data_IF_875081725317
#
_entry.id   IF_875081725317
#
_cell.length_a   1.000
_cell.length_b   1.000
_cell.length_c   1.000
_cell.angle_alpha   90.00
_cell.angle_beta   90.00
_cell.angle_gamma   90.00
#
_symmetry.space_group_name_H-M   'P 1'
#
loop_
_entity.id
_entity.type
_entity.pdbx_description
1 polymer ?
#
# COMPACT_ATOMS: atom_id res chain seq x y z
N UNK A 1 51.26 -19.10 -18.91
CA UNK A 1 51.58 -18.45 -17.21
C UNK A 1 50.33 -18.09 -16.81
N UNK A 2 49.17 -18.66 -16.13
CA UNK A 2 49.49 -19.98 -15.02
C UNK A 2 47.69 -20.15 -14.74
N UNK A 3 47.26 -21.46 -15.11
CA UNK A 3 46.11 -21.76 -14.63
C UNK A 3 46.02 -22.42 -13.32
N UNK A 4 45.37 -21.92 -12.90
CA UNK A 4 44.82 -22.18 -11.19
C UNK A 4 43.88 -23.36 -11.64
N UNK A 5 44.71 -24.69 -10.59
CA UNK A 5 43.73 -25.65 -10.40
C UNK A 5 42.50 -25.38 -9.30
N UNK A 6 41.03 -25.89 -9.76
CA UNK A 6 40.34 -26.40 -9.15
C UNK A 6 40.33 -27.64 -8.13
N UNK A 7 40.05 -27.78 -7.08
CA UNK A 7 40.49 -28.86 -5.90
C UNK A 7 38.72 -29.63 -6.49
N UNK A 8 39.23 -31.17 -6.53
CA UNK A 8 38.30 -31.75 -6.76
C UNK A 8 37.10 -32.04 -5.08
N UNK A 9 36.07 -31.96 -5.76
CA UNK A 9 34.54 -32.30 -4.96
C UNK A 9 34.70 -33.65 -4.33
N UNK A 10 34.20 -33.49 -2.93
CA UNK A 10 33.78 -34.98 -2.35
C UNK A 10 33.40 -35.66 -2.55
N UNK A 11 32.94 -37.81 -2.47
CA UNK A 11 32.11 -38.40 -3.19
C UNK A 11 31.07 -38.18 -2.85
N UNK A 12 29.92 -38.51 -3.30
CA UNK A 12 28.76 -38.85 -2.74
C UNK A 12 28.49 -40.05 -1.48
N UNK A 13 27.90 -39.94 -0.55
CA UNK A 13 27.96 -41.52 0.24
C UNK A 13 26.82 -42.61 -1.01
N UNK A 14 27.32 -43.90 -0.17
CA UNK A 14 26.84 -45.12 -0.81
C UNK A 14 25.03 -44.67 -0.48
N UNK A 15 24.64 -45.78 -0.90
CA UNK A 15 22.92 -45.87 -0.68
C UNK A 15 22.68 -46.69 0.13
N UNK A 16 22.47 -46.31 1.66
CA UNK A 16 21.93 -47.65 2.29
C UNK A 16 22.27 -47.32 3.95
N UNK A 17 22.71 -46.47 4.25
CA UNK A 17 23.26 -45.73 5.98
C UNK A 17 21.30 -45.77 6.77
N UNK A 18 21.42 -46.46 7.40
CA UNK A 18 20.36 -46.34 8.17
C UNK A 18 19.68 -45.15 8.99
N UNK A 19 18.69 -44.52 9.18
CA UNK A 19 17.97 -43.29 9.58
C UNK A 19 18.56 -43.21 10.92
N UNK A 20 19.20 -42.26 11.03
CA UNK A 20 19.61 -41.50 12.24
C UNK A 20 18.44 -40.85 13.49
N UNK A 21 18.74 -41.53 14.33
CA UNK A 21 17.61 -42.00 15.71
C UNK A 21 17.12 -40.19 16.18
N UNK A 22 15.70 -40.07 16.11
CA UNK A 22 14.78 -39.54 16.42
C UNK A 22 15.20 -38.08 17.93
N UNK A 23 15.57 -37.29 18.10
CA UNK A 23 16.25 -36.90 18.89
C UNK A 23 15.38 -36.42 20.33
N UNK A 24 15.08 -37.57 21.26
CA UNK A 24 14.37 -36.96 22.32
C UNK A 24 13.74 -35.64 23.17
N UNK A 25 12.41 -35.10 23.49
CA UNK A 25 12.32 -34.09 23.65
C UNK A 25 13.59 -34.04 25.23
N UNK A 26 14.08 -32.95 25.21
CA UNK A 26 15.33 -32.68 26.68
C UNK A 26 14.07 -31.20 27.00
N UNK A 27 13.46 -31.27 28.47
CA UNK A 27 12.77 -30.45 28.69
C UNK A 27 13.87 -29.53 29.77
N UNK A 28 14.28 -28.38 28.63
CA UNK A 28 15.26 -27.09 29.31
C UNK A 28 14.61 -26.29 30.00
N UNK A 29 14.27 -25.67 30.80
CA UNK A 29 13.86 -24.37 31.38
C UNK A 29 14.17 -23.39 30.93
N UNK A 30 12.70 -23.04 30.68
CA UNK A 30 13.04 -21.21 30.14
C UNK A 30 13.18 -20.11 31.49
N UNK A 31 13.98 -19.24 31.53
CA UNK A 31 14.21 -18.45 31.99
C UNK A 31 13.23 -17.42 32.48
N UNK A 32 12.93 -17.30 33.32
CA UNK A 32 11.76 -16.25 33.92
C UNK A 32 12.39 -14.59 33.78
N UNK A 33 11.33 -13.88 32.82
CA UNK A 33 12.16 -12.56 33.00
C UNK A 33 11.21 -11.83 34.21
N UNK A 34 12.15 -10.50 34.56
CA UNK A 34 11.80 -10.20 36.40
C UNK A 34 10.49 -9.57 35.85
N UNK A 35 9.34 -9.54 36.98
CA UNK A 35 7.90 -8.92 36.81
C UNK A 35 8.31 -7.34 37.15
N UNK A 36 7.41 -6.63 35.76
CA UNK A 36 7.27 -5.25 35.45
C UNK A 36 6.30 -4.78 36.86
N UNK A 37 6.28 -3.82 37.41
CA UNK A 37 5.52 -3.02 38.28
C UNK A 37 3.92 -2.89 37.78
N UNK A 38 3.06 -3.72 38.35
CA UNK A 38 1.84 -3.77 38.34
C UNK A 38 0.81 -2.18 38.79
N UNK A 39 0.26 -1.69 38.30
CA UNK A 39 -0.37 -0.07 38.63
C UNK A 39 -1.33 -0.62 39.79
N UNK A 40 -1.24 0.12 40.98
CA UNK A 40 -2.33 -0.34 42.02
C UNK A 40 -4.21 0.01 41.81
N UNK A 41 -4.69 -0.70 42.06
CA UNK A 41 -6.21 -0.60 42.23
C UNK A 41 -6.80 0.16 42.74
N UNK A 42 -7.57 0.76 42.41
CA UNK A 42 -8.50 2.41 43.24
C UNK A 42 -8.68 1.96 44.39
N UNK A 43 -8.86 2.43 45.39
CA UNK A 43 -8.95 2.20 46.86
C UNK A 43 -10.73 2.85 46.79
N UNK A 44 -11.44 1.60 47.33
CA UNK A 44 -13.25 1.69 47.04
C UNK A 44 -13.18 2.72 48.44
N UNK A 45 -13.92 3.95 48.76
CA UNK A 45 -14.54 4.77 49.63
C UNK A 45 -15.82 4.78 49.78
N UNK A 46 -16.90 4.28 50.63
CA UNK A 46 -17.77 4.27 50.86
C UNK A 46 -18.19 5.28 51.77
N UNK A 47 -19.10 6.25 51.04
CA UNK A 47 -19.21 7.57 51.43
C UNK A 47 -20.71 7.85 51.15
N UNK A 48 -21.94 7.63 51.45
CA UNK A 48 -23.11 8.41 51.29
C UNK A 48 -23.24 9.95 51.27
N UNK A 49 -23.40 10.28 50.19
CA UNK A 49 -23.90 11.64 50.14
C UNK A 49 -25.39 12.03 49.52
N UNK A 50 -25.94 12.37 50.04
CA UNK A 50 -27.74 12.85 49.95
C UNK A 50 -27.55 14.15 48.65
N UNK A 51 -28.48 13.76 47.70
CA UNK A 51 -28.57 14.64 46.47
C UNK A 51 -29.00 16.14 47.11
N UNK A 52 -28.17 17.10 46.52
CA UNK A 52 -28.43 18.54 46.63
C UNK A 52 -29.57 18.73 45.63
N UNK A 53 -30.89 19.61 45.99
CA UNK A 53 -31.33 20.09 45.42
C UNK A 53 -31.33 21.25 43.93
N UNK A 54 -31.58 21.31 42.91
CA UNK A 54 -31.26 22.25 42.02
C UNK A 54 -31.96 23.82 42.32
N UNK A 55 -30.60 24.93 42.22
CA UNK A 55 -30.93 25.89 42.51
C UNK A 55 -31.45 26.60 40.62
N UNK A 56 -31.93 27.58 40.29
CA UNK A 56 -32.03 28.12 38.90
C UNK A 56 -30.51 28.77 38.24
N UNK A 57 -30.28 28.26 37.21
CA UNK A 57 -29.44 29.32 36.62
C UNK A 57 -29.68 29.87 36.13
N UNK A 58 -29.16 31.65 36.04
CA UNK A 58 -29.74 32.17 34.91
C UNK A 58 -29.51 31.96 33.68
N UNK A 59 -30.06 31.87 32.85
CA UNK A 59 -29.84 31.95 31.03
C UNK A 59 -29.12 32.78 30.73
N UNK A 60 -28.04 32.96 30.16
CA UNK A 60 -27.13 34.56 29.47
C UNK A 60 -27.78 33.76 28.29
N UNK A 61 -28.93 35.56 27.79
CA UNK A 61 -28.94 35.99 26.81
C UNK A 61 -28.21 35.70 25.60
N UNK A 62 -28.25 34.58 24.40
CA UNK A 62 -27.21 34.66 23.45
C UNK A 62 -27.09 35.71 22.59
N UNK A 63 -26.18 36.65 22.64
CA UNK A 63 -25.26 37.49 21.62
C UNK A 63 -25.31 36.47 20.51
N UNK A 64 -25.46 36.77 19.24
CA UNK A 64 -25.51 36.10 18.07
C UNK A 64 -24.10 36.12 17.58
N UNK A 65 -23.30 35.62 17.96
CA UNK A 65 -21.76 35.36 17.48
C UNK A 65 -21.62 34.74 16.08
N UNK A 66 -21.67 35.34 15.23
CA UNK A 66 -21.19 35.31 14.03
C UNK A 66 -20.39 34.94 13.65
N UNK A 67 -19.61 33.48 13.78
CA UNK A 67 -18.47 33.00 13.82
C UNK A 67 -18.41 33.18 12.28
N UNK A 68 -17.66 34.33 11.30
CA UNK A 68 -17.27 34.26 10.58
C UNK A 68 -15.97 33.19 10.21
N UNK A 69 -16.92 32.04 9.13
CA UNK A 69 -15.91 30.91 8.58
C UNK A 69 -14.42 31.80 7.97
N UNK A 70 -13.33 30.99 7.66
CA UNK A 70 -12.02 31.23 7.21
C UNK A 70 -12.87 32.45 5.70
N UNK A 71 -13.04 33.39 5.72
CA UNK A 71 -12.76 33.98 4.54
C UNK A 71 -11.67 33.85 3.41
N UNK A 72 -11.97 33.00 2.49
CA UNK A 72 -11.49 32.44 1.37
C UNK A 72 -11.03 33.84 0.74
N UNK A 73 -9.75 34.49 0.46
CA UNK A 73 -9.34 35.02 0.15
C UNK A 73 -9.21 34.63 -1.75
N UNK A 74 -9.71 35.67 -2.23
CA UNK A 74 -9.97 35.50 -3.73
C UNK A 74 -8.82 35.33 -4.46
N UNK A 75 -8.77 34.01 -5.16
CA UNK A 75 -7.56 33.61 -6.01
C UNK A 75 -7.03 34.98 -6.24
N UNK A 76 -5.83 34.87 -6.03
CA UNK A 76 -4.50 36.25 -6.86
C UNK A 76 -5.07 35.99 -8.39
N UNK A 77 -4.84 37.14 -9.08
CA UNK A 77 -5.00 37.68 -10.31
C UNK A 77 -4.28 36.47 -11.42
N UNK A 78 -4.49 35.85 -12.27
CA UNK A 78 -4.17 34.38 -12.86
C UNK A 78 -2.46 35.01 -13.71
N UNK A 79 -2.93 36.95 -13.69
CA UNK A 79 -1.90 37.42 -15.13
C UNK A 79 -0.51 38.05 -14.14
N UNK A 80 -1.18 37.99 -12.63
CA UNK A 80 0.13 38.26 -11.54
C UNK A 80 1.08 37.54 -11.11
N UNK A 81 0.11 36.48 -11.08
CA UNK A 81 0.73 34.54 -10.69
C UNK A 81 2.35 34.37 -11.95
N UNK A 82 1.33 34.93 -13.65
CA UNK A 82 2.39 34.72 -14.16
C UNK A 82 3.88 35.64 -14.32
N UNK A 83 3.06 36.61 -14.14
CA UNK A 83 4.21 37.54 -14.58
C UNK A 83 5.17 37.13 -13.40
N UNK A 84 4.97 37.36 -12.04
CA UNK A 84 5.55 37.37 -11.23
C UNK A 84 6.53 35.67 -10.97
N UNK A 85 5.92 34.70 -11.71
CA UNK A 85 6.34 33.08 -12.00
C UNK A 85 7.89 33.43 -13.21
N UNK A 86 7.15 34.05 -13.97
CA UNK A 86 7.99 34.31 -15.25
C UNK A 86 9.68 34.84 -15.05
N UNK A 87 9.53 36.17 -13.71
CA UNK A 87 10.81 36.85 -12.94
C UNK A 87 11.44 35.82 -12.20
N UNK A 88 10.37 34.98 -11.56
CA UNK A 88 11.50 34.01 -10.77
C UNK A 88 12.29 33.00 -11.39
N UNK A 89 11.29 32.33 -12.30
CA UNK A 89 12.48 31.61 -13.67
C UNK A 89 13.48 32.05 -13.74
N UNK A 90 13.06 33.64 -14.16
CA UNK A 90 14.52 34.17 -15.21
C UNK A 90 15.52 34.25 -13.90
N UNK A 91 15.04 34.64 -13.35
CA UNK A 91 16.52 34.44 -11.52
C UNK A 91 16.82 33.34 -11.50
N UNK A 92 16.29 31.89 -11.60
CA UNK A 92 16.52 30.99 -10.72
C UNK A 92 15.80 30.82 -9.57
N UNK A 93 14.78 31.45 -9.04
CA UNK A 93 14.89 31.85 -7.42
C UNK A 93 13.67 30.88 -6.95
N UNK A 94 13.87 30.11 -6.28
CA UNK A 94 12.35 29.51 -5.17
C UNK A 94 11.25 30.25 -4.93
N UNK A 95 10.07 30.05 -4.93
CA UNK A 95 8.44 31.22 -4.23
C UNK A 95 8.82 31.32 -3.00
N UNK A 96 9.85 31.96 -1.96
CA UNK A 96 10.12 32.31 -1.16
C UNK A 96 9.17 33.22 -1.12
N UNK A 97 8.62 33.97 0.63
CA UNK A 97 7.82 35.16 0.97
C UNK A 97 8.91 36.30 0.44
N UNK A 98 10.03 36.30 0.41
CA UNK A 98 11.04 36.97 0.03
C UNK A 98 11.20 37.35 -1.29
N UNK A 99 11.22 36.20 -2.12
CA UNK A 99 11.35 36.23 -3.20
C UNK A 99 10.45 37.00 -4.13
N UNK A 100 9.45 36.55 -3.66
CA UNK A 100 7.73 36.79 -3.73
C UNK A 100 7.59 38.11 -3.85
N UNK A 101 7.90 38.79 -2.56
CA UNK A 101 7.81 39.87 -2.40
C UNK A 101 9.34 40.96 -2.97
N UNK A 102 10.07 40.56 -3.39
CA UNK A 102 10.87 41.15 -4.34
C UNK A 102 10.34 41.51 -5.69
N UNK A 103 9.97 40.47 -5.94
CA UNK A 103 9.64 40.64 -7.78
C UNK A 103 8.64 41.07 -7.96
N UNK A 104 7.87 41.05 -6.53
CA UNK A 104 6.30 42.14 -6.86
C UNK A 104 6.86 43.40 -6.74
N UNK A 105 7.63 43.73 -6.09
CA UNK A 105 8.55 45.40 -5.68
C UNK A 105 8.83 45.66 -7.44
N UNK A 106 9.43 44.61 -7.86
CA UNK A 106 10.12 45.04 -9.39
C UNK A 106 9.33 45.22 -10.66
N UNK A 107 8.04 44.46 -10.46
CA UNK A 107 7.09 44.74 -11.91
C UNK A 107 6.14 45.85 -10.93
N UNK A 108 6.33 46.77 -10.24
CA UNK A 108 5.92 47.78 -9.84
C UNK A 108 4.13 47.43 -8.61
N UNK A 109 4.10 46.05 -8.52
CA UNK A 109 2.70 46.41 -7.80
C UNK A 109 2.95 45.74 -6.63
N UNK A 110 1.94 46.38 -5.50
CA UNK A 110 2.06 46.10 -3.78
C UNK A 110 0.37 45.63 -3.80
N UNK A 111 0.81 44.03 -2.96
CA UNK A 111 -0.50 43.44 -2.49
C UNK A 111 -0.05 43.43 -1.07
N UNK A 112 -1.23 43.69 -0.51
CA UNK A 112 -1.31 43.96 1.32
C UNK A 112 -1.07 42.27 1.84
N UNK A 113 -0.28 42.70 3.14
CA UNK A 113 0.25 41.48 3.67
C UNK A 113 -0.67 40.60 3.86
N UNK A 114 -1.60 40.55 3.90
CA UNK A 114 -2.96 39.05 4.53
C UNK A 114 -2.84 38.77 2.84
N UNK A 115 -2.61 38.92 1.29
CA UNK A 115 -2.40 38.05 0.11
C UNK A 115 -1.28 37.79 0.07
N UNK A 116 -0.51 38.22 0.53
CA UNK A 116 1.30 37.81 0.49
C UNK A 116 1.33 35.90 0.48
N UNK A 117 1.04 35.64 1.16
CA UNK A 117 0.95 34.47 1.73
C UNK A 117 0.34 33.23 1.00
N UNK A 118 -0.92 33.90 0.25
CA UNK A 118 -1.98 33.13 -1.07
C UNK A 118 -1.17 33.54 -2.22
N UNK A 119 -0.90 34.51 -2.44
CA UNK A 119 0.44 34.42 -3.75
C UNK A 119 1.21 33.48 -3.63
N UNK A 120 2.35 33.40 -2.40
CA UNK A 120 3.39 32.77 -2.09
C UNK A 120 2.77 31.42 -2.91
N UNK A 121 1.68 31.01 -1.90
CA UNK A 121 1.25 29.46 -2.02
C UNK A 121 0.82 28.72 -3.52
N UNK A 122 0.15 29.71 -4.42
CA UNK A 122 0.10 30.04 -5.70
C UNK A 122 1.17 29.85 -6.84
N UNK A 123 2.25 30.54 -6.17
CA UNK A 123 3.04 30.49 -6.72
C UNK A 123 3.92 29.06 -6.89
N UNK A 124 4.17 28.55 -5.34
CA UNK A 124 4.83 27.16 -4.87
C UNK A 124 3.80 26.50 -5.81
N UNK A 125 2.59 26.47 -5.82
CA UNK A 125 1.65 25.31 -6.29
C UNK A 125 2.07 25.51 -8.03
N UNK A 126 2.43 26.40 -9.03
CA UNK A 126 2.57 26.87 -10.33
C UNK A 126 4.03 26.17 -10.50
N UNK A 127 5.03 26.63 -9.41
CA UNK A 127 6.33 26.77 -9.57
C UNK A 127 6.94 24.88 -9.75
N UNK A 128 6.51 24.52 -8.61
CA UNK A 128 7.02 23.53 -7.89
C UNK A 128 5.83 22.35 -7.69
N UNK A 129 4.66 22.76 -7.46
CA UNK A 129 3.29 21.80 -7.41
C UNK A 129 2.97 21.42 -9.09
N UNK A 130 1.16 20.78 -8.39
CA UNK A 130 0.52 20.29 -9.52
C UNK A 130 0.07 21.79 -10.54
N UNK A 131 0.08 22.63 -9.82
CA UNK A 131 -0.52 23.98 -10.52
C UNK A 131 -2.17 23.49 -10.09
N UNK A 132 -2.85 24.23 -11.07
CA UNK A 132 -4.86 24.04 -11.07
C UNK A 132 -5.07 22.42 -10.60
N UNK A 133 -4.48 21.53 -10.54
CA UNK A 133 -4.85 20.56 -10.11
C UNK A 133 -4.49 20.11 -8.23
N UNK A 134 -3.51 21.20 -7.54
CA UNK A 134 -3.08 21.48 -6.32
C UNK A 134 -4.36 20.97 -5.26
N UNK A 135 -5.85 22.20 -5.93
CA UNK A 135 -6.70 22.05 -5.32
C UNK A 135 -7.56 20.51 -4.99
N UNK A 136 -7.31 19.85 -6.18
CA UNK A 136 -8.02 18.20 -6.19
C UNK A 136 -7.16 17.68 -5.07
N UNK A 137 -5.94 17.67 -5.66
CA UNK A 137 -5.10 16.77 -4.74
C UNK A 137 -4.74 17.46 -2.97
N UNK A 138 -4.99 18.33 -3.04
CA UNK A 138 -5.40 18.46 -1.38
C UNK A 138 -6.81 17.75 -0.87
N UNK A 139 -7.79 17.37 -1.53
CA UNK A 139 -9.17 16.94 -0.96
C UNK A 139 -8.61 15.40 -0.34
N UNK A 140 -8.60 15.34 0.79
CA UNK A 140 -8.19 14.20 1.50
C UNK A 140 -9.15 12.92 0.93
N UNK A 141 -10.13 13.17 0.32
CA UNK A 141 -11.06 12.12 -0.07
C UNK A 141 -11.07 11.96 -1.56
N UNK A 142 -10.25 12.47 -2.11
CA UNK A 142 -9.75 12.15 -3.72
C UNK A 142 -8.59 10.76 -3.77
N UNK A 143 -8.78 10.45 -4.54
CA UNK A 143 -7.62 8.90 -4.61
C UNK A 143 -7.57 9.46 -6.08
N UNK A 144 -7.98 9.79 -6.48
CA UNK A 144 -7.34 9.83 -8.13
C UNK A 144 -8.20 10.85 -8.82
N UNK A 145 -7.22 12.11 -9.96
CA UNK A 145 -7.12 12.76 -10.38
C UNK A 145 -6.59 12.41 -12.16
N UNK A 146 -7.90 12.27 -12.82
CA UNK A 146 -7.70 12.25 -14.42
C UNK A 146 -7.77 13.58 -15.47
N UNK A 147 -6.91 14.02 -16.16
CA UNK A 147 -6.51 14.46 -16.93
C UNK A 147 -6.74 14.38 -18.47
N UNK A 148 -7.68 13.92 -19.06
CA UNK A 148 -8.05 13.35 -20.25
C UNK A 148 -8.02 13.77 -21.55
N UNK A 149 -7.97 15.73 -21.05
CA UNK A 149 -7.56 16.99 -22.30
C UNK A 149 -7.41 18.18 -21.62
N UNK A 150 -7.58 19.29 -21.98
CA UNK A 150 -7.39 20.31 -21.47
C UNK A 150 -9.00 21.09 -20.69
N UNK A 151 -9.49 20.27 -21.25
CA UNK A 151 -11.21 20.75 -20.91
C UNK A 151 -11.95 19.54 -19.89
N UNK A 152 -11.19 18.44 -20.01
CA UNK A 152 -11.49 17.65 -19.14
C UNK A 152 -10.68 16.49 -18.47
N UNK A 153 -11.44 17.29 -16.99
CA UNK A 153 -10.48 16.45 -15.62
C UNK A 153 -11.41 16.11 -14.67
N UNK A 154 -11.03 14.87 -14.06
CA UNK A 154 -11.91 13.95 -13.50
C UNK A 154 -11.34 13.62 -11.77
N UNK A 155 -11.97 13.36 -11.23
CA UNK A 155 -11.26 13.15 -10.12
C UNK A 155 -12.64 11.51 -9.38
N UNK A 156 -11.65 10.77 -9.06
CA UNK A 156 -12.51 9.89 -8.01
C UNK A 156 -12.17 10.29 -6.61
N UNK A 157 -13.60 9.88 -5.83
CA UNK A 157 -13.86 9.82 -4.34
C UNK A 157 -13.67 8.16 -3.50
N UNK A 158 -13.50 7.24 -4.54
CA UNK A 158 -13.73 5.67 -4.58
C UNK A 158 -15.30 5.27 -4.64
N UNK A 159 -16.28 6.42 -5.53
CA UNK A 159 -17.60 5.79 -5.84
C UNK A 159 -17.56 6.07 -7.10
N UNK A 160 -16.15 6.13 -8.04
CA UNK A 160 -16.07 6.47 -9.23
C UNK A 160 -16.04 8.17 -10.11
N UNK A 161 -15.72 8.07 -11.55
CA UNK A 161 -15.00 9.27 -11.90
C UNK A 161 -15.89 10.33 -11.97
N UNK A 162 -15.74 11.70 -11.91
CA UNK A 162 -16.65 12.61 -11.03
C UNK A 162 -15.93 13.91 -12.01
N UNK A 163 -17.02 14.36 -12.69
CA UNK A 163 -15.87 15.82 -13.92
C UNK A 163 -15.78 17.02 -13.14
N UNK A 164 -15.02 17.59 -13.64
CA UNK A 164 -14.71 18.78 -12.29
C UNK A 164 -14.58 20.21 -12.90
N UNK A 165 -14.82 20.97 -12.59
CA UNK A 165 -15.02 22.10 -13.21
C UNK A 165 -12.93 22.74 -13.32
N UNK A 166 -11.97 22.31 -12.93
CA UNK A 166 -10.29 22.63 -12.87
C UNK A 166 -10.86 22.47 -14.79
N UNK A 167 -10.19 23.20 -15.56
CA UNK A 167 -9.63 23.33 -16.74
C UNK A 167 -8.35 24.05 -17.04
N UNK A 168 -7.58 23.68 -17.92
CA UNK A 168 -6.25 24.24 -18.55
C UNK A 168 -6.53 25.02 -19.66
N UNK A 169 -5.53 25.80 -20.32
CA UNK A 169 -5.61 26.81 -20.62
C UNK A 169 -5.66 26.23 -22.42
N UNK A 170 -4.69 24.84 -22.65
CA UNK A 170 -4.41 24.55 -24.08
C UNK A 170 -3.83 23.24 -23.77
N UNK A 171 -3.65 22.17 -24.29
CA UNK A 171 -2.40 21.25 -24.53
C UNK A 171 -1.63 21.31 -24.24
N UNK A 172 -0.91 22.42 -24.38
CA UNK A 172 0.81 23.38 -24.27
C UNK A 172 0.70 23.14 -22.48
N UNK A 173 -0.33 23.78 -22.20
CA UNK A 173 -0.21 23.92 -20.18
C UNK A 173 -0.34 22.62 -19.57
N UNK A 174 -1.08 21.44 -20.14
CA UNK A 174 -1.06 20.00 -19.48
C UNK A 174 0.48 19.60 -20.03
N UNK A 175 0.84 19.69 -21.18
CA UNK A 175 2.07 19.01 -21.41
C UNK A 175 3.44 20.08 -20.58
N UNK A 176 3.03 21.37 -20.35
CA UNK A 176 4.34 21.86 -19.52
C UNK A 176 4.25 21.34 -17.94
N UNK A 177 3.37 21.28 -17.65
CA UNK A 177 3.15 21.11 -16.07
C UNK A 177 3.22 19.03 -16.40
N UNK A 178 3.70 18.28 -16.84
CA UNK A 178 3.57 16.66 -17.33
C UNK A 178 4.68 16.99 -16.97
N UNK A 179 5.93 17.76 -17.96
CA UNK A 179 6.87 17.62 -18.00
C UNK A 179 7.60 17.92 -16.60
N UNK A 180 7.10 18.88 -16.03
CA UNK A 180 7.72 19.81 -14.48
C UNK A 180 7.48 19.02 -13.45
N UNK A 181 6.44 17.97 -13.71
CA UNK A 181 6.63 17.20 -12.69
C UNK A 181 7.45 15.90 -12.56
N UNK A 182 7.22 15.10 -13.91
CA UNK A 182 8.82 14.39 -14.73
C UNK A 182 9.77 15.05 -14.18
N UNK A 183 9.97 16.23 -14.10
CA UNK A 183 11.38 16.75 -14.56
C UNK A 183 11.93 16.52 -12.90
N UNK A 184 11.23 16.93 -11.92
CA UNK A 184 11.09 16.91 -10.34
C UNK A 184 11.47 16.17 -10.14
N UNK A 185 10.92 15.18 -10.31
CA UNK A 185 11.77 13.39 -9.92
C UNK A 185 12.97 12.66 -10.63
N UNK A 186 13.37 13.55 -11.40
CA UNK A 186 14.23 13.16 -12.57
C UNK A 186 13.64 12.12 -13.45
N UNK A 187 12.82 12.14 -14.00
CA UNK A 187 12.42 11.75 -15.41
C UNK A 187 11.67 12.55 -16.33
N UNK A 188 12.53 11.92 -17.56
CA UNK A 188 12.34 12.13 -18.61
C UNK A 188 11.02 12.08 -19.13
N UNK A 189 10.40 13.10 -20.08
CA UNK A 189 9.39 13.25 -20.83
C UNK A 189 8.94 14.29 -21.78
N UNK A 190 8.97 13.51 -22.96
CA UNK A 190 9.41 14.85 -24.29
C UNK A 190 8.50 14.06 -25.93
N UNK A 191 9.05 14.32 -26.56
CA UNK A 191 8.96 13.53 -27.88
C UNK A 191 9.63 12.62 -28.53
N UNK A 192 10.67 12.10 -27.36
CA UNK A 192 11.66 10.83 -27.80
C UNK A 192 10.84 9.99 -26.49
N UNK A 193 10.15 10.36 -25.18
CA UNK A 193 10.21 9.63 -24.69
C UNK A 193 8.94 10.00 -23.89
N UNK A 194 7.72 9.76 -24.72
CA UNK A 194 6.25 10.53 -24.59
C UNK A 194 5.37 9.83 -23.82
N UNK A 195 5.79 9.13 -22.56
CA UNK A 195 5.21 8.58 -21.60
C UNK A 195 5.86 8.20 -20.58
N UNK A 196 5.78 8.26 -19.41
CA UNK A 196 6.50 8.40 -17.93
C UNK A 196 5.92 7.82 -16.52
N UNK A 197 6.40 7.21 -16.14
CA UNK A 197 5.56 6.59 -14.62
C UNK A 197 6.70 6.84 -13.60
N UNK A 198 6.16 7.95 -12.40
CA UNK A 198 6.79 8.54 -11.49
C UNK A 198 6.20 8.93 -10.11
N UNK A 199 6.69 8.69 -9.55
CA UNK A 199 6.38 8.94 -7.67
C UNK A 199 6.71 10.43 -7.26
N UNK A 200 5.47 11.16 -7.00
CA UNK A 200 6.06 12.59 -6.43
C UNK A 200 6.44 12.54 -5.25
N UNK A 201 7.11 13.62 -4.96
CA UNK A 201 7.74 13.79 -3.53
C UNK A 201 7.40 13.82 -2.22
N UNK A 202 5.56 13.74 -2.72
CA UNK A 202 4.40 13.64 -1.91
C UNK A 202 3.51 12.25 -1.83
N UNK A 203 4.56 11.80 -2.34
CA UNK A 203 3.40 10.23 -2.93
C UNK A 203 2.39 9.85 -3.86
N UNK A 204 2.30 11.04 -4.25
CA UNK A 204 1.15 11.10 -5.49
C UNK A 204 2.13 10.35 -6.70
N UNK A 205 1.37 9.08 -6.96
CA UNK A 205 1.80 8.32 -8.67
C UNK A 205 1.36 9.44 -9.65
N UNK A 206 2.04 9.55 -10.56
CA UNK A 206 2.21 9.77 -11.90
C UNK A 206 2.24 9.12 -12.86
N UNK A 207 1.17 8.90 -13.67
CA UNK A 207 1.65 8.55 -15.32
C UNK A 207 1.06 9.65 -16.03
N UNK A 208 2.02 9.83 -17.08
CA UNK A 208 1.42 10.83 -18.32
C UNK A 208 2.26 10.23 -19.93
N UNK A 209 1.09 11.16 -20.51
CA UNK A 209 1.13 10.45 -22.03
C UNK A 209 1.21 11.80 -23.17
N UNK A 210 1.61 11.85 -23.89
CA UNK A 210 2.07 13.15 -24.68
C UNK A 210 1.16 12.77 -26.12
N UNK A 211 1.22 14.06 -26.59
CA UNK A 211 0.97 13.49 -28.09
C UNK A 211 2.20 13.08 -29.05
N UNK A 212 2.56 12.51 -30.33
CA UNK A 212 0.69 11.99 -31.05
C UNK A 212 -0.12 11.00 -30.12
N UNK A 213 0.81 9.97 -29.23
CA UNK A 213 0.28 8.22 -28.94
C UNK A 213 -1.52 9.25 -27.51
N UNK A 214 -0.90 10.13 -27.11
CA UNK A 214 -2.03 10.43 -26.65
C UNK A 214 -3.06 11.46 -28.04
N UNK A 215 -3.87 10.83 -28.40
CA UNK A 215 -4.45 11.31 -29.84
C UNK A 215 -5.31 12.85 -29.33
N UNK A 216 -6.45 13.07 -28.38
CA UNK A 216 -6.80 14.02 -28.02
C UNK A 216 -5.96 15.24 -27.02
N UNK A 217 -4.91 14.59 -26.89
CA UNK A 217 -4.34 15.87 -26.02
C UNK A 217 -3.24 15.26 -24.84
N UNK A 218 -2.89 15.62 -24.82
CA UNK A 218 -1.51 14.88 -23.38
C UNK A 218 -2.07 14.70 -22.23
N UNK A 219 -2.54 13.09 -21.37
CA UNK A 219 -2.98 12.70 -20.76
C UNK A 219 -1.44 13.07 -18.95
N UNK A 220 -2.37 13.08 -17.79
CA UNK A 220 -2.47 12.69 -16.80
C UNK A 220 -3.37 11.92 -16.16
N UNK A 221 -2.50 10.64 -15.09
CA UNK A 221 -3.41 10.06 -14.07
C UNK A 221 -2.29 10.21 -12.84
N UNK A 222 -2.88 10.84 -11.72
CA UNK A 222 -2.36 10.78 -10.29
C UNK A 222 -3.19 9.95 -9.59
N UNK A 223 -2.55 9.62 -9.22
CA UNK A 223 -2.76 8.54 -7.63
C UNK A 223 -2.71 9.02 -6.67
N UNK A 224 -3.30 9.37 -5.74
CA UNK A 224 -2.91 9.81 -4.41
C UNK A 224 -2.63 8.48 -3.37
N UNK A 225 -2.05 9.09 -2.82
CA UNK A 225 -1.64 7.56 -1.67
C UNK A 225 -2.76 7.51 -0.76
N UNK A 226 -3.43 6.33 -0.30
CA UNK A 226 -4.09 6.58 0.71
C UNK A 226 -3.39 6.97 1.88
N UNK A 227 -3.61 7.69 3.14
CA UNK A 227 -2.88 8.69 3.93
C UNK A 227 -3.20 7.70 5.45
N UNK A 228 -4.26 7.01 5.66
CA UNK A 228 -5.32 6.43 6.64
C UNK A 228 -4.83 4.95 6.59
N UNK A 229 -3.73 4.71 7.85
CA UNK A 229 -3.44 2.77 8.06
C UNK A 229 -4.80 2.48 8.35
N UNK A 230 -5.49 1.44 7.48
CA UNK A 230 -6.61 0.66 8.27
C UNK A 230 -6.16 -0.32 9.66
N UNK A 231 -6.58 -0.39 10.26
CA UNK A 231 -6.66 -1.77 11.25
C UNK A 231 -7.91 -2.74 11.02
N UNK A 232 -7.78 -4.17 11.61
CA UNK A 232 -8.78 -5.02 11.37
C UNK A 232 -10.22 -4.82 12.14
N UNK A 233 -10.02 -3.79 13.27
CA UNK A 233 -11.09 -3.14 13.98
C UNK A 233 -11.70 -2.10 12.76
N UNK A 234 -11.03 -1.51 11.59
CA UNK A 234 -11.59 -0.58 10.98
C UNK A 234 -12.38 -1.54 10.15
N UNK A 235 -11.70 -2.88 9.41
CA UNK A 235 -12.11 -3.44 8.57
C UNK A 235 -13.56 -3.81 9.08
N UNK A 236 -13.45 -4.03 10.26
CA UNK A 236 -15.27 -4.74 10.93
C UNK A 236 -15.88 -3.87 10.89
N UNK A 237 -15.81 -2.55 11.24
CA UNK A 237 -16.74 -1.50 11.26
C UNK A 237 -17.17 -1.09 9.78
N UNK A 238 -16.01 -1.35 9.31
CA UNK A 238 -16.68 -0.85 7.47
C UNK A 238 -17.41 -2.19 7.02
N UNK A 239 -17.31 -3.12 7.63
CA UNK A 239 -18.40 -4.25 7.17
C UNK A 239 -17.18 -5.13 6.17
N UNK A 240 -16.30 -4.68 5.94
CA UNK A 240 -15.20 -5.30 5.16
C UNK A 240 -14.54 -7.03 5.83
N UNK A 241 -14.83 -6.67 7.06
CA UNK A 241 -14.96 -8.32 7.88
C UNK A 241 -15.52 -8.47 8.85
N UNK A 242 -16.51 -9.92 8.91
CA UNK A 242 -16.71 -10.31 9.58
C UNK A 242 -15.89 -10.15 10.94
N UNK A 243 -16.74 -10.46 12.30
CA UNK A 243 -16.05 -10.36 13.32
C UNK A 243 -15.07 -11.86 13.20
N UNK A 244 -15.87 -12.43 13.10
CA UNK A 244 -15.41 -14.41 12.69
C UNK A 244 -14.70 -14.25 11.85
N UNK A 245 -14.59 -13.56 10.78
CA UNK A 245 -13.36 -13.42 9.85
C UNK A 245 -11.92 -12.74 10.40
N UNK A 246 -12.69 -11.63 10.73
CA UNK A 246 -11.66 -10.81 11.63
C UNK A 246 -10.46 -12.14 12.73
N UNK A 247 -11.13 -12.60 13.85
CA UNK A 247 -10.76 -13.61 14.54
C UNK A 247 -9.53 -14.82 13.68
N UNK A 248 -10.60 -15.44 12.55
CA UNK A 248 -10.23 -16.34 11.75
C UNK A 248 -8.29 -15.98 11.10
N UNK A 249 -8.76 -14.61 10.67
CA UNK A 249 -7.43 -14.17 9.63
C UNK A 249 -6.46 -13.44 10.61
N UNK A 250 -6.48 -12.90 11.74
CA UNK A 250 -5.27 -12.41 12.38
C UNK A 250 -5.26 -13.93 12.88
N UNK A 251 -5.60 -14.74 13.62
CA UNK A 251 -4.98 -16.31 13.86
C UNK A 251 -4.45 -17.03 12.86
N UNK A 252 -4.56 -16.96 11.68
CA UNK A 252 -3.62 -17.19 10.64
C UNK A 252 -2.15 -16.23 10.70
N UNK A 253 -2.29 -14.94 10.80
CA UNK A 253 -1.21 -14.33 10.80
C UNK A 253 -0.18 -14.70 11.85
N UNK A 254 -1.11 -15.10 13.57
CA UNK A 254 -0.32 -15.37 14.25
C UNK A 254 0.09 -16.54 14.61
N UNK A 255 -0.36 -17.24 14.32
CA UNK A 255 0.33 -19.12 13.46
C UNK A 255 1.23 -18.82 12.35
N UNK A 256 1.37 -17.74 11.93
CA UNK A 256 2.71 -17.66 11.51
C UNK A 256 2.18 -18.85 9.79
N UNK A 257 1.16 -18.99 9.71
CA UNK A 257 0.77 -19.34 8.26
C UNK A 257 1.33 -18.21 7.06
N UNK A 258 1.88 -19.04 5.77
CA UNK A 258 2.67 -18.48 4.60
C UNK A 258 0.66 -18.45 3.70
N UNK A 259 0.50 -17.31 3.14
CA UNK A 259 -1.21 -16.99 2.27
C UNK A 259 -0.89 -15.84 1.37
N UNK A 260 -1.54 -15.57 0.31
CA UNK A 260 -1.67 -15.04 -0.32
C UNK A 260 -3.15 -14.30 -0.58
N UNK A 261 -3.48 -12.57 -0.48
CA UNK A 261 -4.68 -12.40 -0.67
C UNK A 261 -4.73 -12.21 -2.03
N UNK A 262 -6.23 -12.92 -2.74
CA UNK A 262 -6.42 -12.95 -4.09
C UNK A 262 -7.73 -12.15 -4.05
N UNK A 263 -7.75 -11.62 -5.36
CA UNK A 263 -8.81 -10.98 -5.96
C UNK A 263 -8.88 -9.82 -6.93
N UNK A 264 -9.90 -9.39 -7.43
CA UNK A 264 -9.63 -8.32 -8.69
C UNK A 264 -8.92 -7.04 -8.36
N UNK A 265 -9.10 -6.34 -9.24
CA UNK A 265 -8.62 -4.56 -8.75
C UNK A 265 -9.87 -4.35 -8.14
N UNK A 266 -8.88 -3.22 -7.40
CA UNK A 266 -10.16 -2.67 -6.59
C UNK A 266 -10.90 -3.11 -4.95
N UNK A 267 -10.25 -4.18 -5.18
CA UNK A 267 -11.25 -4.93 -4.39
C UNK A 267 -10.64 -4.85 -2.94
N UNK A 268 -9.72 -4.27 -2.60
CA UNK A 268 -9.35 -4.21 -1.26
C UNK A 268 -7.90 -5.54 -0.97
N UNK A 269 -7.57 -5.96 -1.63
CA UNK A 269 -6.54 -6.84 -1.32
C UNK A 269 -5.14 -6.32 -0.45
N UNK A 270 -4.73 -5.05 -1.03
CA UNK A 270 -3.64 -4.75 -0.29
C UNK A 270 -4.07 -3.76 0.99
N UNK A 271 -5.65 -3.62 0.95
CA UNK A 271 -5.77 -2.91 2.37
C UNK A 271 -5.75 -3.91 3.31
N UNK A 272 -6.60 -5.11 3.23
CA UNK A 272 -7.08 -6.45 4.08
C UNK A 272 -5.34 -6.21 4.47
N UNK A 273 -4.53 -6.77 3.64
CA UNK A 273 -3.06 -7.41 3.84
C UNK A 273 -2.39 -6.55 4.93
N UNK A 274 -2.61 -5.67 4.48
CA UNK A 274 -2.03 -4.22 5.57
C UNK A 274 -2.46 -4.06 6.89
N UNK A 275 -3.47 -4.31 7.17
CA UNK A 275 -4.60 -4.55 8.10
C UNK A 275 -4.13 -6.02 9.13
N UNK A 276 -3.76 -7.11 8.45
CA UNK A 276 -3.51 -8.53 8.95
C UNK A 276 -2.41 -8.51 9.71
N UNK A 277 -1.34 -7.51 8.80
CA UNK A 277 0.05 -7.69 8.61
C UNK A 277 0.25 -6.75 10.65
N UNK A 278 -0.84 -6.07 11.18
CA UNK A 278 -1.06 -5.42 11.83
C UNK A 278 -1.28 -6.09 13.33
N UNK A 279 -2.01 -7.21 13.15
CA UNK A 279 -1.90 -8.51 13.98
C UNK A 279 -0.33 -9.31 14.44
N UNK A 280 0.48 -9.19 13.56
CA UNK A 280 1.66 -10.06 13.87
C UNK A 280 2.50 -9.67 14.96
N UNK A 281 3.26 -10.23 15.81
CA UNK A 281 3.94 -10.33 17.03
C UNK A 281 4.68 -9.25 16.85
N UNK A 282 4.75 -8.06 17.89
CA UNK A 282 5.39 -6.55 17.95
C UNK A 282 6.77 -6.80 17.56
N UNK A 283 7.32 -8.32 17.95
CA UNK A 283 9.11 -8.11 18.16
C UNK A 283 9.56 -8.74 16.34
N UNK A 284 8.53 -9.44 15.68
CA UNK A 284 9.06 -10.08 14.30
C UNK A 284 9.06 -8.43 13.52
N UNK A 285 10.16 -8.58 12.99
CA UNK A 285 10.57 -7.41 11.49
C UNK A 285 9.86 -8.03 10.41
N UNK A 286 9.09 -6.96 9.71
CA UNK A 286 8.84 -6.86 8.70
C UNK A 286 9.02 -6.49 7.48
N UNK A 287 9.04 -6.80 6.55
CA UNK A 287 10.13 -6.38 5.18
C UNK A 287 8.97 -6.59 4.18
N UNK A 288 8.64 -5.19 3.72
CA UNK A 288 7.45 -5.45 2.63
C UNK A 288 8.33 -4.55 1.03
N UNK A 289 8.10 -5.75 0.45
CA UNK A 289 8.81 -5.19 -0.91
C UNK A 289 7.52 -5.04 -1.76
N UNK A 290 7.75 -3.46 -2.33
CA UNK A 290 6.70 -3.11 -3.38
C UNK A 290 6.83 -2.52 -4.30
N UNK A 291 6.31 -2.65 -5.73
CA UNK A 291 6.61 -1.70 -6.50
C UNK A 291 6.29 -0.42 -6.65
N UNK A 292 5.59 -0.13 -5.38
CA UNK A 292 5.19 1.44 -5.09
C UNK A 292 4.55 1.19 -4.10
N UNK A 293 5.10 1.87 -2.80
CA UNK A 293 4.58 1.82 -1.77
C UNK A 293 3.38 1.91 -0.64
N UNK A 294 2.32 0.87 -0.88
CA UNK A 294 1.25 1.00 -0.24
C UNK A 294 0.86 0.67 1.01
N UNK A 295 1.73 -0.87 1.48
CA UNK A 295 1.44 -1.21 2.01
C UNK A 295 1.85 0.08 3.78
N UNK A 296 1.06 -0.11 4.80
CA UNK A 296 1.19 0.60 5.66
C UNK A 296 0.62 -0.03 7.02
N UNK A 297 1.27 -1.12 7.75
CA UNK A 297 0.72 -1.80 8.54
C UNK A 297 1.43 -1.25 9.92
N UNK A 298 -0.19 -1.40 10.87
CA UNK A 298 0.21 -0.56 12.22
C UNK A 298 1.47 -1.77 12.96
N UNK A 299 2.47 -1.66 12.13
CA UNK A 299 3.20 -2.51 13.25
C UNK A 299 4.36 -1.73 13.74
N UNK A 300 5.00 -2.16 14.65
CA UNK A 300 6.43 -1.12 15.49
C UNK A 300 7.51 -1.86 14.66
N UNK A 301 8.04 -2.50 13.98
CA UNK A 301 8.92 -3.14 13.04
C UNK A 301 8.69 -3.46 11.89
N UNK A 302 8.93 -2.10 10.62
CA UNK A 302 8.29 -2.01 9.53
C UNK A 302 9.66 -1.82 8.71
N UNK A 303 9.91 -1.96 7.44
CA UNK A 303 10.81 -1.78 6.37
C UNK A 303 10.33 -2.22 5.40
N UNK A 304 10.59 -1.08 4.95
CA UNK A 304 9.68 -0.76 2.83
C UNK A 304 10.31 -0.66 2.39
N UNK A 305 10.52 -1.45 0.96
CA UNK A 305 11.02 -1.49 -0.05
C UNK A 305 10.77 -1.34 -1.11
N UNK A 306 10.96 -0.19 -2.30
CA UNK A 306 10.11 0.04 -3.36
C UNK A 306 10.81 0.21 -4.61
N UNK A 307 10.48 -0.60 -5.54
CA UNK A 307 11.28 -0.86 -6.83
C UNK A 307 12.04 0.39 -7.23
N UNK A 308 12.78 0.12 -8.34
CA UNK A 308 13.27 1.88 -8.76
C UNK A 308 12.98 1.24 -10.55
N UNK A 309 12.50 1.97 -10.98
CA UNK A 309 12.31 1.90 -12.70
C UNK A 309 14.32 2.54 -13.23
N UNK A 310 14.49 2.12 -14.26
CA UNK A 310 15.89 2.54 -14.65
C UNK A 310 15.62 4.37 -14.81
N UNK A 311 17.04 4.75 -14.80
CA UNK A 311 17.18 5.93 -14.73
C UNK A 311 16.69 6.37 -16.42
N UNK A 312 17.28 7.84 -16.25
CA UNK A 312 17.17 8.03 -17.98
C UNK A 312 18.17 7.70 -19.37
N UNK A 313 19.29 7.31 -18.40
CA UNK A 313 20.41 6.53 -19.30
C UNK A 313 20.33 5.17 -18.93
N UNK A 314 19.17 4.60 -19.11
CA UNK A 314 18.51 3.07 -19.00
C UNK A 314 19.53 1.97 -17.70
N UNK A 315 20.11 2.98 -16.63
CA UNK A 315 21.31 2.34 -15.69
C UNK A 315 20.16 2.21 -14.02
N UNK A 316 20.76 1.19 -13.44
CA UNK A 316 19.98 1.54 -12.13
C UNK A 316 18.41 0.76 -11.76
N UNK A 317 17.92 0.50 -12.67
CA UNK A 317 16.67 -0.56 -12.39
C UNK A 317 17.09 -1.33 -11.06
N UNK A 318 16.09 -1.52 -10.69
CA UNK A 318 15.65 -2.61 -9.11
C UNK A 318 14.88 -3.21 -9.24
N UNK A 319 14.58 -4.23 -9.90
CA UNK A 319 13.22 -5.18 -9.78
C UNK A 319 12.44 -5.36 -8.21
N UNK A 320 11.30 -5.60 -8.34
CA UNK A 320 10.52 -6.45 -7.22
C UNK A 320 11.68 -7.90 -7.03
N UNK A 321 11.84 -8.09 -7.80
CA UNK A 321 12.51 -9.60 -7.70
C UNK A 321 14.27 -9.24 -6.99
N UNK A 322 14.58 -8.11 -7.27
CA UNK A 322 15.63 -7.71 -6.47
C UNK A 322 15.76 -7.60 -5.10
N UNK A 323 14.38 -6.89 -5.35
CA UNK A 323 14.11 -6.34 -3.67
C UNK A 323 13.71 -7.54 -2.94
N UNK A 324 13.28 -8.65 -2.97
CA UNK A 324 12.53 -9.92 -2.60
C UNK A 324 14.22 -10.26 -2.04
N UNK A 325 15.16 -10.70 -3.45
CA UNK A 325 16.67 -10.98 -2.90
C UNK A 325 17.04 -10.57 -2.03
N UNK A 326 17.02 -8.80 -1.73
CA UNK A 326 17.61 -8.23 -0.82
C UNK A 326 16.99 -8.27 0.43
N UNK A 327 15.85 -8.31 0.81
CA UNK A 327 15.14 -8.61 1.89
C UNK A 327 15.49 -9.90 2.85
N UNK A 328 15.57 -11.15 2.07
CA UNK A 328 16.13 -12.06 2.70
C UNK A 328 17.64 -12.05 3.58
N UNK A 329 18.62 -11.16 2.96
CA UNK A 329 19.52 -10.55 3.67
C UNK A 329 19.69 -9.41 4.68
N UNK A 330 18.12 -8.88 4.82
CA UNK A 330 17.57 -7.98 6.14
C UNK A 330 17.34 -8.64 7.31
N UNK A 331 17.54 -10.00 7.44
CA UNK A 331 16.80 -10.80 8.42
C UNK A 331 15.55 -10.62 8.83
N UNK A 332 14.40 -10.82 8.03
CA UNK A 332 13.15 -10.82 8.18
C UNK A 332 12.75 -12.02 8.71
N UNK A 333 11.51 -11.52 9.72
CA UNK A 333 10.68 -12.53 10.43
C UNK A 333 9.85 -13.07 9.49
N UNK A 334 8.87 -12.21 8.65
CA UNK A 334 8.38 -11.81 7.46
C UNK A 334 8.58 -10.91 6.82
N UNK A 335 8.38 -11.83 5.22
CA UNK A 335 8.78 -11.45 3.78
C UNK A 335 7.02 -11.07 3.21
N UNK A 336 7.09 -10.03 2.93
CA UNK A 336 5.75 -9.30 2.25
C UNK A 336 6.39 -8.97 0.96
N UNK A 337 5.28 -9.36 0.34
CA UNK A 337 5.51 -8.90 -1.46
C UNK A 337 3.86 -8.25 -1.83
N UNK A 338 4.10 -7.05 -2.09
CA UNK A 338 3.12 -5.95 -2.48
C UNK A 338 1.92 -6.89 -3.10
N UNK A 339 2.08 -7.10 -4.62
CA UNK A 339 1.66 -7.91 -5.41
C UNK A 339 2.68 -8.50 -6.19
N UNK A 340 2.25 -9.89 -6.16
CA UNK A 340 2.91 -10.34 -7.38
C UNK A 340 2.30 -10.90 -9.02
N UNK A 341 3.36 -10.02 -9.45
CA UNK A 341 2.95 -9.60 -10.76
C UNK A 341 3.94 -10.10 -12.39
N UNK A 342 5.21 -10.80 -11.57
CA UNK A 342 6.27 -11.20 -12.15
C UNK A 342 7.22 -11.80 -12.14
N UNK A 343 7.88 -12.29 -12.07
CA UNK A 343 9.09 -13.13 -12.06
C UNK A 343 9.82 -13.45 -10.61
N UNK A 344 9.29 -12.18 -9.59
CA UNK A 344 9.31 -12.68 -8.30
C UNK A 344 8.57 -13.61 -7.23
N UNK A 345 7.44 -13.59 -7.96
CA UNK A 345 6.96 -15.64 -7.64
C UNK A 345 8.32 -16.61 -7.23
N UNK A 346 9.18 -16.64 -8.17
CA UNK A 346 10.27 -17.77 -7.89
C UNK A 346 10.88 -17.34 -6.80
N UNK A 347 11.47 -16.02 -5.85
CA UNK A 347 11.76 -15.65 -4.68
C UNK A 347 10.99 -15.46 -4.05
N UNK A 348 10.02 -15.21 -3.83
CA UNK A 348 8.76 -15.13 -2.91
C UNK A 348 8.51 -16.68 -2.48
N UNK A 349 8.38 -17.86 -3.58
CA UNK A 349 8.16 -19.04 -3.15
C UNK A 349 9.40 -19.83 -2.60
N UNK A 350 10.36 -19.47 -2.83
CA UNK A 350 11.88 -19.76 -2.57
C UNK A 350 12.15 -19.02 -1.13
N UNK A 351 11.76 -17.99 -0.87
CA UNK A 351 11.71 -17.86 0.72
C UNK A 351 10.77 -18.07 2.05
N UNK A 352 9.42 -18.51 0.79
CA UNK A 352 8.90 -19.40 1.77
C UNK A 352 9.09 -20.42 2.49
N UNK A 353 9.88 -21.41 1.43
CA UNK A 353 10.33 -22.78 1.42
C UNK A 353 11.53 -22.43 2.53
N UNK A 354 12.36 -21.72 2.33
CA UNK A 354 13.65 -21.66 3.53
C UNK A 354 13.78 -20.94 4.45
N UNK A 355 12.40 -21.27 5.23
CA UNK A 355 12.26 -20.85 6.91
C UNK A 355 12.01 -19.45 7.09
N UNK A 356 11.46 -18.66 5.99
CA UNK A 356 10.83 -17.77 6.48
C UNK A 356 8.93 -17.50 6.66
N UNK A 357 8.65 -17.99 7.65
CA UNK A 357 7.37 -18.58 7.65
C UNK A 357 6.54 -16.99 7.95
N UNK A 358 5.27 -17.57 7.55
CA UNK A 358 4.62 -16.03 8.26
C UNK A 358 4.61 -15.23 6.92
N UNK A 359 5.16 -15.61 5.54
CA UNK A 359 5.60 -14.65 4.57
C UNK A 359 4.29 -14.74 3.75
N UNK A 360 3.88 -13.63 3.19
CA UNK A 360 2.88 -13.05 2.82
C UNK A 360 2.86 -12.25 1.35
N UNK A 361 1.62 -12.26 0.56
CA UNK A 361 1.63 -11.48 -0.61
C UNK A 361 0.29 -11.04 -0.71
N UNK A 362 -0.24 -10.26 -1.94
CA UNK A 362 -0.94 -10.52 -2.92
C UNK A 362 -0.89 -10.93 -4.11
N UNK A 363 -2.15 -11.47 -4.75
CA UNK A 363 -2.22 -11.46 -6.17
C UNK A 363 -3.05 -11.22 -6.88
N UNK A 364 -3.04 -11.05 -8.35
CA UNK A 364 -4.64 -10.82 -9.13
C UNK A 364 -5.00 -12.03 -9.17
N UNK A 365 -6.20 -12.43 -9.03
CA UNK A 365 -7.14 -13.90 -9.47
C UNK A 365 -8.89 -13.08 -9.39
N UNK A 366 -9.69 -14.01 -10.55
CA UNK A 366 -11.26 -13.83 -10.36
C UNK A 366 -11.73 -14.43 -9.56
N UNK A 367 -10.99 -15.76 -8.92
CA UNK A 367 -11.75 -16.45 -7.68
C UNK A 367 -10.37 -16.78 -7.28
N UNK A 368 -10.70 -17.38 -5.99
CA UNK A 368 -9.64 -18.86 -5.75
C UNK A 368 -9.03 -19.53 -5.91
N UNK A 369 -9.94 -19.98 -6.75
CA UNK A 369 -10.12 -21.51 -7.76
C UNK A 369 -8.75 -21.40 -8.88
N UNK A 370 -8.81 -19.90 -9.15
CA UNK A 370 -7.60 -19.53 -10.69
C UNK A 370 -6.31 -19.36 -9.97
N UNK A 371 -5.89 -18.95 -8.64
CA UNK A 371 -4.81 -18.60 -8.06
C UNK A 371 -3.54 -19.74 -8.56
N UNK A 372 -3.54 -20.96 -8.73
CA UNK A 372 -2.56 -22.21 -9.46
C UNK A 372 -2.50 -21.60 -10.53
N UNK A 373 -3.12 -21.43 -11.75
CA UNK A 373 -2.99 -21.09 -12.75
C UNK A 373 -2.73 -19.76 -13.19
N UNK A 374 -2.66 -18.81 -12.12
CA UNK A 374 -1.92 -17.78 -11.97
C UNK A 374 -0.76 -17.76 -11.75
N UNK A 375 -0.27 -18.21 -10.52
CA UNK A 375 0.69 -18.76 -10.42
C UNK A 375 1.93 -19.29 -11.30
N UNK A 376 1.08 -20.45 -12.27
CA UNK A 376 1.82 -21.37 -13.30
C UNK A 376 1.97 -20.24 -14.14
N UNK A 377 1.22 -19.50 -14.71
CA UNK A 377 2.00 -18.13 -15.84
C UNK A 377 2.83 -17.09 -15.32
N UNK A 378 2.47 -16.78 -13.79
CA UNK A 378 4.03 -16.22 -13.29
C UNK A 378 5.07 -16.74 -13.66
N UNK A 379 5.12 -18.13 -13.08
CA UNK A 379 6.20 -18.95 -13.22
C UNK A 379 6.92 -19.45 -13.97
N UNK A 380 6.03 -19.26 -15.29
CA UNK A 380 6.45 -19.49 -17.18
C UNK A 380 6.73 -18.57 -17.44
N UNK A 381 6.71 -17.37 -17.03
CA UNK A 381 7.43 -15.80 -17.48
C UNK A 381 8.77 -15.69 -16.60
N UNK A 382 9.02 -16.23 -15.36
CA UNK A 382 10.19 -16.60 -14.43
C UNK A 382 10.83 -17.79 -15.69
N UNK A 383 10.67 -18.73 -16.30
CA UNK A 383 11.08 -19.85 -16.57
C UNK A 383 11.04 -20.89 -16.04
N UNK A 384 9.78 -20.99 -14.81
CA UNK A 384 9.66 -22.11 -14.46
C UNK A 384 8.73 -23.14 -15.43
N UNK A 385 8.66 -24.28 -15.28
CA UNK A 385 7.82 -25.79 -16.20
C UNK A 385 6.56 -25.49 -14.61
N UNK A 386 5.47 -25.57 -15.05
CA UNK A 386 4.19 -26.21 -14.46
C UNK A 386 4.35 -27.06 -13.02
N UNK A 387 5.50 -28.13 -13.35
CA UNK A 387 5.70 -28.97 -11.80
C UNK A 387 6.69 -28.24 -11.40
N UNK A 388 7.73 -27.44 -11.39
CA UNK A 388 8.61 -26.85 -10.35
C UNK A 388 7.94 -25.57 -9.95
N UNK A 389 6.23 -25.23 -10.55
CA UNK A 389 5.88 -24.31 -10.11
C UNK A 389 4.61 -24.96 -8.90
N UNK A 390 3.59 -25.94 -9.24
CA UNK A 390 2.97 -26.57 -7.56
C UNK A 390 3.92 -27.57 -6.97
N UNK A 391 5.58 -28.04 -7.26
CA UNK A 391 6.35 -28.38 -5.75
C UNK A 391 6.38 -27.21 -5.34
N UNK A 392 6.74 -26.05 -5.70
CA UNK A 392 6.96 -25.15 -5.00
C UNK A 392 6.02 -24.34 -4.02
N UNK A 393 4.75 -24.31 -4.57
CA UNK A 393 3.32 -23.77 -4.18
C UNK A 393 3.21 -24.70 -3.34
N UNK A 394 3.02 -25.87 -2.93
CA UNK A 394 2.70 -26.86 -2.39
C UNK A 394 3.66 -26.88 -1.02
N UNK A 395 4.78 -26.14 -1.12
CA UNK A 395 5.78 -26.54 -0.18
C UNK A 395 5.64 -24.96 0.83
N UNK A 396 5.38 -23.99 0.12
CA UNK A 396 5.89 -22.37 0.24
C UNK A 396 4.33 -21.79 0.48
N UNK A 397 3.07 -22.60 0.43
CA UNK A 397 1.80 -21.75 0.89
C UNK A 397 0.65 -22.78 1.28
N UNK A 398 0.10 -21.90 2.86
CA UNK A 398 -0.43 -22.74 3.23
C UNK A 398 -1.98 -22.14 3.28
N UNK A 399 -2.36 -21.33 2.82
CA UNK A 399 -3.45 -20.96 1.99
C UNK A 399 -4.35 -19.69 1.27
N UNK A 400 -4.96 -19.20 0.80
CA UNK A 400 -5.61 -17.97 0.30
C UNK A 400 -6.65 -17.83 0.76
N UNK A 401 -6.23 -16.13 0.82
CA UNK A 401 -7.65 -15.52 1.36
C UNK A 401 -8.02 -14.86 0.28
N UNK A 402 -9.58 -14.83 0.12
CA UNK A 402 -10.07 -14.38 -1.61
C UNK A 402 -10.81 -13.11 -0.84
N UNK A 403 -10.54 -12.03 -1.72
CA UNK A 403 -11.40 -10.74 -1.33
C UNK A 403 -12.43 -10.20 -2.91
N UNK A 404 -13.44 -10.26 -2.39
CA UNK A 404 -14.24 -9.82 -3.37
C UNK A 404 -14.70 -8.40 -3.68
N UNK A 405 -14.79 -7.47 -4.49
CA UNK A 405 -15.95 -6.07 -4.74
C UNK A 405 -16.97 -6.12 -5.07
N UNK A 406 -18.26 -6.02 -4.39
CA UNK A 406 -20.06 -6.26 -4.24
C UNK A 406 -20.26 -5.46 -5.45
N UNK A 407 -21.61 -5.69 -5.98
CA UNK A 407 -22.15 -4.73 -7.04
C UNK A 407 -22.25 -3.19 -6.26
N UNK A 408 -22.65 -2.96 -4.99
CA UNK A 408 -22.90 -1.75 -4.43
C UNK A 408 -21.12 -1.43 -4.02
N UNK A 409 -20.29 -2.10 -4.45
CA UNK A 409 -18.95 -1.23 -4.15
C UNK A 409 -18.24 -1.64 -2.73
N UNK A 410 -19.06 -2.59 -2.13
CA UNK A 410 -18.46 -3.22 -0.73
C UNK A 410 -17.62 -4.31 -0.99
N UNK A 411 -16.06 -3.98 -0.52
CA UNK A 411 -15.04 -4.98 -0.87
C UNK A 411 -14.91 -5.52 0.50
N UNK A 412 -14.99 -6.79 0.75
CA UNK A 412 -15.08 -7.68 1.90
C UNK A 412 -14.40 -9.43 1.46
N UNK A 413 -13.64 -10.07 2.20
CA UNK A 413 -13.25 -11.27 2.39
C UNK A 413 -14.53 -11.99 2.37
N UNK A 414 -13.94 -12.98 1.17
CA UNK A 414 -15.17 -14.06 0.89
C UNK A 414 -15.04 -15.34 1.54
N UNK A 415 -13.83 -15.75 1.26
CA UNK A 415 -13.54 -16.99 1.47
C UNK A 415 -11.95 -17.34 1.78
N UNK A 416 -11.92 -18.58 2.68
CA UNK A 416 -10.31 -18.80 2.99
C UNK A 416 -10.74 -20.70 2.29
N UNK A 417 -9.15 -19.97 1.57
CA UNK A 417 -8.96 -21.79 0.80
C UNK A 417 -7.62 -22.19 1.35
N UNK A 418 -7.81 -23.75 2.13
CA UNK A 418 -6.21 -24.40 2.15
C UNK A 418 -5.78 -24.85 0.79
N UNK A 419 -4.59 -25.00 0.68
CA UNK A 419 -3.84 -25.67 -0.22
C UNK A 419 -3.63 -27.17 -0.72
N UNK A 420 -4.38 -27.80 -1.16
CA UNK A 420 -4.12 -29.70 -1.44
C UNK A 420 -3.09 -29.82 -2.44
N UNK A 421 -2.68 -31.12 -2.92
CA UNK A 421 -2.38 -31.89 -3.97
C UNK A 421 -3.85 -32.69 -4.38
N UNK A 422 -4.03 -32.97 -5.46
CA UNK A 422 -4.81 -33.37 -6.76
C UNK A 422 -3.95 -35.16 -6.85
N UNK A 423 -4.62 -35.68 -7.33
CA UNK A 423 -4.25 -36.93 -7.92
C UNK A 423 -2.99 -37.24 -8.72
N UNK A 424 -2.88 -35.92 -9.54
CA UNK A 424 -1.92 -36.19 -10.37
C UNK A 424 -0.92 -35.09 -9.18
N UNK A 425 -0.95 -34.38 -8.09
CA UNK A 425 0.23 -33.71 -7.91
C UNK A 425 0.12 -32.78 -7.68
N UNK A 426 -0.61 -31.95 -8.87
CA UNK A 426 -0.86 -30.28 -8.74
C UNK A 426 -1.83 -29.65 -7.63
N UNK A 427 -1.37 -28.38 -7.20
CA UNK A 427 -1.78 -28.08 -6.43
C UNK A 427 -3.44 -27.54 -6.25
N UNK A 428 -4.58 -27.75 -5.73
CA UNK A 428 -5.80 -27.41 -5.85
C UNK A 428 -6.19 -26.16 -4.63
N UNK A 429 -6.79 -25.60 -4.55
CA UNK A 429 -7.28 -24.81 -2.95
C UNK A 429 -8.61 -25.51 -3.05
N UNK A 430 -8.84 -25.71 -1.59
CA UNK A 430 -9.62 -26.30 -1.14
C UNK A 430 -10.67 -25.48 -0.01
N UNK A 431 -12.04 -25.05 -0.54
CA UNK A 431 -12.58 -24.03 0.30
C UNK A 431 -12.38 -24.82 1.92
N UNK A 432 -12.61 -23.66 2.70
CA UNK A 432 -12.27 -23.95 4.32
C UNK A 432 -13.58 -23.23 5.11
N UNK A 433 -13.04 -22.24 4.85
CA UNK A 433 -14.28 -21.21 5.39
C UNK A 433 -15.07 -20.35 4.58
N UNK A 434 -16.11 -19.79 3.82
CA UNK A 434 -17.15 -18.87 3.23
C UNK A 434 -17.42 -18.05 4.02
N UNK A 435 -17.75 -16.88 4.27
CA UNK A 435 -17.91 -15.62 4.68
C UNK A 435 -19.50 -15.02 4.08
N UNK A 436 -20.28 -15.07 4.84
CA UNK A 436 -21.23 -14.50 4.17
C UNK A 436 -21.63 -13.16 4.63
N UNK A 437 -22.47 -12.39 3.76
CA UNK A 437 -22.35 -11.03 3.70
C UNK A 437 -23.20 -10.45 5.04
N UNK A 438 -24.25 -11.61 5.58
CA UNK A 438 -25.35 -11.39 6.96
C UNK A 438 -24.27 -11.46 8.31
N UNK A 439 -22.47 -11.41 7.97
CA UNK A 439 -21.72 -11.73 9.33
C UNK A 439 -21.61 -13.48 9.63
N UNK A 440 -22.45 -14.33 8.63
CA UNK A 440 -22.13 -15.90 8.93
C UNK A 440 -20.79 -16.42 8.36
N UNK A 441 -20.18 -17.86 9.03
CA UNK A 441 -19.60 -18.48 8.29
C UNK A 441 -19.67 -19.58 7.79
N UNK A 442 -19.63 -20.34 6.82
CA UNK A 442 -19.92 -21.74 6.51
C UNK A 442 -18.35 -22.34 6.50
N UNK A 443 -18.63 -23.34 6.99
CA UNK A 443 -17.43 -24.31 7.04
C UNK A 443 -17.43 -25.16 5.83
N UNK A 444 -16.33 -25.52 5.01
CA UNK A 444 -16.02 -26.10 3.85
C UNK A 444 -15.42 -27.35 4.08
N UNK A 445 -15.08 -28.17 2.78
CA UNK A 445 -14.13 -29.31 3.23
C UNK A 445 -12.67 -29.07 3.65
N UNK A 446 -11.95 -28.32 3.17
CA UNK A 446 -11.05 -28.06 3.81
C UNK A 446 -10.83 -27.27 4.96
N UNK A 447 -12.01 -27.06 6.24
CA UNK A 447 -12.45 -26.67 7.10
C UNK A 447 -11.35 -27.44 8.24
N UNK A 448 -11.30 -28.56 8.44
CA UNK A 448 -10.57 -29.79 9.20
C UNK A 448 -9.63 -29.31 8.81
N UNK A 449 -8.51 -29.29 7.95
CA UNK A 449 -7.07 -28.67 7.42
C UNK A 449 -6.78 -27.93 8.69
N UNK A 450 -7.57 -26.20 8.06
CA UNK A 450 -7.05 -25.11 8.79
C UNK A 450 -7.37 -25.52 10.12
N UNK A 451 -8.34 -25.53 10.85
CA UNK A 451 -8.23 -26.00 12.05
C UNK A 451 -7.18 -26.82 12.90
N UNK A 452 -6.26 -27.81 12.47
CA UNK A 452 -5.11 -28.16 12.28
C UNK A 452 -4.29 -27.22 11.92
N UNK A 453 -4.12 -26.04 11.23
CA UNK A 453 -2.78 -25.96 10.75
C UNK A 453 -2.78 -24.54 11.66
N UNK A 454 -4.58 -24.39 12.30
CA UNK A 454 -4.08 -22.99 13.34
C UNK A 454 -4.44 -23.62 14.39
N UNK A 455 -4.05 -24.88 15.02
CA UNK A 455 -4.05 -25.41 16.33
C UNK A 455 -3.12 -24.83 17.57
N UNK A 456 -3.96 -24.11 18.18
CA UNK A 456 -3.35 -23.64 19.70
C UNK A 456 -3.91 -21.99 19.36
N UNK A 457 -4.20 -21.10 18.06
CA UNK A 457 -4.66 -19.92 17.44
C UNK A 457 -6.01 -19.78 17.17
N UNK A 458 -6.59 -20.77 16.95
CA UNK A 458 -7.92 -20.38 17.16
C UNK A 458 -8.39 -21.73 17.19
N UNK A 459 -10.18 -21.79 18.05
CA UNK A 459 -11.04 -22.46 18.13
C UNK A 459 -12.42 -22.23 17.46
N UNK A 460 -11.99 -23.29 16.49
CA UNK A 460 -13.09 -22.84 15.02
C UNK A 460 -14.22 -23.08 15.25
#
# INVERSE_FOLDING_TARGET
>A
MSAREVPPMPPFPPPGAPPLPSRGVRSDRVPQPPPWPVPAPPVGGTGVFSAPQPRPVAVPVAVPVVSAGPVIAPPPDPALVEAVRARLAAGGHEPTPAAVAAALRAEGRVLGEAALPDLVRALRSEIAGAGPLDVLLRDPEVTDVLVNAPDEVWIDRGAGPQRTAVTFADDAAVRRLAQRLASGVGRRLDDASPYVDATLADGVRLHAVLRPVAVRGTCLSLRVPRRTSLGVADLVRAGSLSPAAAELLCAVVSARAAFLVSGGTGSGKTTLLGALLGCAHPAERLLLAEDSAELTPRHPHVVRLESRPANVEGAGEVTLRDLVRQALRMRPDRLVVGEVRGAEVVELLAALNTGHEGGCGTVHANSAADVPARLEALGALAGLGRGAVHSQVAAALDLVVHVVRERDGLRRAAEVHVLERDTAGWVRPVPAVSFERAGGCRPGPGHGRLAALLAGWWRG
#
